data_IF_662581740564
#
_entry.id   IF_662581740564
#
_cell.length_a   1.000
_cell.length_b   1.000
_cell.length_c   1.000
_cell.angle_alpha   90.00
_cell.angle_beta   90.00
_cell.angle_gamma   90.00
#
_symmetry.space_group_name_H-M   'P 1'
#
loop_
_entity.id
_entity.type
_entity.pdbx_description
1 polymer ?
#
# COMPACT_ATOMS: atom_id res chain seq x y z
N UNK A 1 -15.38 -5.23 -2.78
CA UNK A 1 -14.01 -6.25 -2.77
C UNK A 1 -14.46 -6.48 -4.67
N UNK A 2 -13.71 -5.98 -5.70
CA UNK A 2 -12.87 -6.60 -6.88
C UNK A 2 -11.59 -7.17 -6.47
N UNK A 3 -11.58 -8.42 -6.78
CA UNK A 3 -10.29 -9.55 -7.09
C UNK A 3 -10.06 -8.67 -8.40
N UNK A 4 -8.65 -8.44 -8.79
CA UNK A 4 -8.54 -8.12 -9.54
C UNK A 4 -7.64 -9.49 -10.43
N UNK A 5 -6.83 -9.65 -9.87
CA UNK A 5 -6.28 -10.77 -10.67
C UNK A 5 -6.17 -12.51 -9.73
N UNK A 6 -6.72 -13.39 -9.91
CA UNK A 6 -6.47 -14.70 -9.22
C UNK A 6 -5.91 -15.88 -10.02
N UNK A 7 -4.55 -16.39 -10.22
CA UNK A 7 -4.10 -16.99 -11.39
C UNK A 7 -2.85 -18.18 -10.41
N UNK A 8 -2.64 -19.63 -11.49
CA UNK A 8 -2.17 -20.09 -10.23
C UNK A 8 -0.35 -19.78 -10.82
N UNK A 9 -0.16 -19.03 -12.40
CA UNK A 9 1.03 -18.84 -13.06
C UNK A 9 0.78 -17.37 -13.42
N UNK A 10 1.16 -16.55 -13.68
CA UNK A 10 1.58 -15.35 -14.15
C UNK A 10 2.46 -15.29 -15.88
N UNK A 11 1.19 -15.96 -16.81
CA UNK A 11 1.74 -16.22 -18.21
C UNK A 11 0.86 -15.01 -18.82
N UNK A 12 1.16 -14.90 -19.88
CA UNK A 12 1.47 -13.67 -21.05
C UNK A 12 -0.50 -13.25 -21.08
N UNK A 13 -1.35 -14.00 -20.54
CA UNK A 13 -2.78 -14.30 -20.71
C UNK A 13 -3.03 -13.25 -19.39
N UNK A 14 -2.58 -13.63 -18.23
CA UNK A 14 -2.57 -13.27 -17.05
C UNK A 14 -1.97 -11.89 -16.64
N UNK A 15 -0.95 -11.46 -17.45
CA UNK A 15 -0.41 -10.50 -17.29
C UNK A 15 -1.63 -9.29 -18.26
N UNK A 16 -1.64 -9.49 -19.42
CA UNK A 16 -2.82 -8.36 -20.69
C UNK A 16 -4.27 -8.02 -19.44
N UNK A 17 -4.88 -9.39 -18.39
CA UNK A 17 -5.85 -9.44 -17.70
C UNK A 17 -5.46 -7.98 -16.41
N UNK A 18 -4.52 -8.28 -16.02
CA UNK A 18 -3.85 -7.38 -14.97
C UNK A 18 -3.53 -6.03 -15.51
N UNK A 19 -3.03 -5.30 -17.07
CA UNK A 19 -3.01 -4.52 -17.31
C UNK A 19 -4.61 -3.97 -17.78
N UNK A 20 -4.97 -4.73 -18.01
CA UNK A 20 -6.47 -3.93 -18.19
C UNK A 20 -7.57 -3.50 -17.14
N UNK A 21 -6.86 -4.53 -15.76
CA UNK A 21 -7.54 -3.48 -15.11
C UNK A 21 -6.82 -2.96 -14.21
N UNK A 22 -5.15 -2.57 -14.33
CA UNK A 22 -4.86 -1.33 -14.41
C UNK A 22 -5.07 -0.25 -15.01
N UNK A 23 -5.40 -0.26 -16.51
CA UNK A 23 -5.64 0.89 -16.95
C UNK A 23 -7.20 0.94 -16.61
N UNK A 24 -8.19 0.40 -16.45
CA UNK A 24 -9.39 0.30 -15.46
C UNK A 24 -9.67 0.99 -13.85
N UNK A 25 -8.06 1.07 -13.48
CA UNK A 25 -7.80 2.10 -12.52
C UNK A 25 -8.05 3.18 -12.13
N UNK A 26 -8.82 4.12 -11.44
CA UNK A 26 -9.12 5.20 -11.78
C UNK A 26 -7.93 5.98 -10.77
N UNK A 27 -6.71 6.36 -11.60
CA UNK A 27 -5.77 7.23 -10.81
C UNK A 27 -6.06 8.29 -10.01
N UNK A 28 -6.37 8.69 -9.26
CA UNK A 28 -6.05 10.24 -8.47
C UNK A 28 -4.65 10.97 -9.06
N UNK A 29 -5.29 12.34 -9.91
CA UNK A 29 -4.68 13.40 -10.48
C UNK A 29 -3.62 14.00 -8.95
N UNK A 30 -2.43 13.87 -8.99
CA UNK A 30 -1.92 15.12 -8.46
C UNK A 30 -1.52 16.39 -8.95
N UNK A 31 -1.45 17.26 -7.99
CA UNK A 31 -1.18 18.49 -8.32
C UNK A 31 -0.06 18.84 -8.66
N UNK A 32 0.62 19.46 -9.73
CA UNK A 32 2.32 19.99 -9.74
C UNK A 32 2.93 20.61 -8.35
N UNK A 33 2.08 21.56 -7.97
CA UNK A 33 2.14 21.89 -6.24
C UNK A 33 2.15 21.45 -5.26
N UNK A 34 1.84 20.23 -5.13
CA UNK A 34 2.11 19.32 -4.16
C UNK A 34 3.71 18.14 -4.32
N UNK A 35 3.90 18.56 -5.70
CA UNK A 35 5.48 17.60 -6.28
C UNK A 35 6.40 18.49 -6.45
N UNK A 36 5.98 20.07 -6.27
CA UNK A 36 7.04 20.97 -6.15
C UNK A 36 7.45 21.41 -4.46
N UNK A 37 6.73 20.85 -3.63
CA UNK A 37 6.87 20.76 -1.83
C UNK A 37 7.96 19.82 -1.60
N UNK A 38 8.70 20.00 -0.92
CA UNK A 38 9.77 18.93 0.01
C UNK A 38 8.46 18.54 1.13
N UNK A 39 7.81 18.53 1.12
CA UNK A 39 6.68 18.26 2.49
C UNK A 39 5.47 18.24 1.69
N UNK A 40 4.89 18.38 0.12
CA UNK A 40 3.81 17.84 -0.35
C UNK A 40 3.53 16.44 -0.18
N UNK A 41 4.78 15.56 -0.41
CA UNK A 41 4.77 14.23 -0.55
C UNK A 41 4.49 13.48 0.81
N UNK A 42 4.97 13.87 2.18
CA UNK A 42 4.21 13.39 3.70
C UNK A 42 2.52 13.74 3.76
N UNK A 43 2.10 15.13 2.68
CA UNK A 43 0.99 15.60 2.83
C UNK A 43 -0.21 15.00 2.52
N UNK A 44 0.61 14.52 1.32
CA UNK A 44 -0.42 14.19 0.12
C UNK A 44 -0.77 12.77 0.82
N UNK A 45 0.46 11.70 1.34
CA UNK A 45 0.18 10.10 1.91
C UNK A 45 -1.00 10.33 3.22
N UNK A 46 -1.07 11.49 3.96
CA UNK A 46 -1.61 11.41 4.68
C UNK A 46 -3.01 11.71 4.67
N UNK A 47 -3.24 12.86 3.50
CA UNK A 47 -4.77 13.22 3.14
C UNK A 47 -5.02 12.14 2.44
N UNK A 48 -4.57 11.10 1.79
CA UNK A 48 -4.75 10.02 1.04
C UNK A 48 -5.50 9.14 2.19
N UNK A 49 -4.50 8.48 2.81
CA UNK A 49 -4.91 7.42 3.70
C UNK A 49 -5.90 7.98 5.26
N UNK A 50 -6.66 9.41 5.51
CA UNK A 50 -7.51 9.95 6.17
C UNK A 50 -8.49 10.03 5.27
N UNK A 51 -8.44 9.95 3.97
CA UNK A 51 -9.63 10.24 3.07
C UNK A 51 -10.55 8.61 2.54
N UNK A 52 -9.29 7.78 2.91
CA UNK A 52 -9.56 6.16 2.67
C UNK A 52 -10.40 5.74 3.82
N UNK A 53 -9.65 6.18 4.81
CA UNK A 53 -10.40 5.50 6.32
C UNK A 53 -11.85 6.07 6.67
N UNK A 54 -12.13 7.46 6.24
CA UNK A 54 -13.09 8.10 6.53
C UNK A 54 -14.65 7.66 5.76
N UNK A 55 -13.98 6.88 4.50
CA UNK A 55 -14.98 5.79 3.82
C UNK A 55 -16.68 5.79 4.43
N UNK A 56 -17.68 5.67 4.40
CA UNK A 56 -19.21 5.07 4.41
C UNK A 56 -18.56 3.77 4.67
N UNK A 57 -17.49 2.53 3.83
CA UNK A 57 -17.28 1.40 3.69
C UNK A 57 -15.54 1.93 3.72
N UNK A 58 -14.52 1.55 4.83
CA UNK A 58 -13.35 1.51 5.15
C UNK A 58 -12.81 0.43 4.32
N UNK A 59 -11.95 0.48 3.97
CA UNK A 59 -11.07 -0.70 3.00
C UNK A 59 -10.87 -1.63 4.30
N UNK A 60 -10.76 -2.72 4.31
CA UNK A 60 -10.00 -3.68 4.81
C UNK A 60 -8.14 -3.91 5.06
N UNK A 61 -7.64 -3.25 3.96
CA UNK A 61 -6.39 -3.05 4.00
C UNK A 61 -5.74 -1.90 2.94
N UNK A 62 -4.75 -1.30 3.22
CA UNK A 62 -3.96 -0.25 2.83
C UNK A 62 -2.83 -0.58 2.21
N UNK A 63 -2.59 -0.65 1.22
CA UNK A 63 -1.25 -1.08 0.56
C UNK A 63 -0.50 0.15 -0.38
N UNK A 64 0.63 -0.09 0.25
CA UNK A 64 1.95 1.06 -0.42
C UNK A 64 2.37 0.18 -1.61
N UNK A 65 2.52 0.41 -2.60
CA UNK A 65 3.30 0.12 -4.05
C UNK A 65 4.20 0.66 -4.26
N UNK A 66 5.51 0.66 -4.40
CA UNK A 66 6.85 1.57 -4.95
C UNK A 66 8.13 1.31 -4.65
N UNK A 67 9.59 1.84 -5.16
CA UNK A 67 10.12 2.04 -4.95
C UNK A 67 10.72 2.73 -3.68
N UNK A 68 11.49 2.77 -3.34
CA UNK A 68 12.20 3.59 -2.37
C UNK A 68 11.75 5.30 -2.20
N UNK A 69 10.98 5.02 -0.83
CA UNK A 69 10.19 6.25 -0.60
C UNK A 69 11.10 7.48 -0.09
N UNK A 70 11.07 9.15 -1.11
CA UNK A 70 11.78 9.83 -0.15
C UNK A 70 11.33 10.47 1.04
N UNK A 71 9.99 9.59 1.67
CA UNK A 71 9.16 10.24 2.42
C UNK A 71 10.38 10.65 3.62
N UNK A 72 10.69 11.69 4.61
CA UNK A 72 11.25 11.17 5.55
C UNK A 72 10.11 11.41 6.75
N UNK A 73 9.12 12.06 7.04
CA UNK A 73 8.22 12.24 7.66
C UNK A 73 7.58 11.04 8.55
N UNK A 74 7.13 11.31 10.05
CA UNK A 74 6.64 10.56 10.69
C UNK A 74 5.18 11.36 10.61
N UNK A 75 4.38 9.60 10.34
CA UNK A 75 2.86 10.03 10.46
C UNK A 75 2.51 10.57 11.73
N UNK A 76 1.66 11.90 11.52
CA UNK A 76 0.91 12.62 12.45
C UNK A 76 0.44 11.76 13.84
N UNK A 77 0.39 11.99 15.03
CA UNK A 77 -0.21 10.96 15.86
C UNK A 77 -1.86 11.36 16.07
N UNK A 78 -2.23 11.82 15.61
CA UNK A 78 -3.80 12.33 15.08
C UNK A 78 -3.90 11.05 14.05
N UNK A 79 -3.22 10.95 12.84
CA UNK A 79 -3.44 9.86 12.25
C UNK A 79 -3.28 8.62 12.57
N UNK A 80 -2.33 8.26 13.43
CA UNK A 80 -2.04 6.95 14.38
C UNK A 80 -3.67 6.70 15.17
N UNK A 81 -4.25 8.03 15.66
CA UNK A 81 -5.10 7.50 16.34
C UNK A 81 -6.64 7.12 15.93
N UNK A 82 -6.70 8.07 14.50
CA UNK A 82 -7.51 7.41 13.73
C UNK A 82 -7.73 5.85 12.98
N UNK A 83 -6.50 5.30 12.66
CA UNK A 83 -6.43 4.53 12.40
C UNK A 83 -6.61 3.40 13.13
N UNK A 84 -6.44 3.75 14.30
CA UNK A 84 -6.41 2.44 15.71
C UNK A 84 -7.83 2.52 16.00
N UNK A 85 -9.04 2.93 15.29
CA UNK A 85 -10.25 2.50 15.22
C UNK A 85 -10.81 0.84 15.10
N UNK A 86 -12.29 0.33 16.04
CA UNK A 86 -12.48 -0.41 16.60
C UNK A 86 -12.24 -1.80 15.38
N UNK A 87 -11.77 -1.48 14.12
CA UNK A 87 -10.86 -2.54 12.71
C UNK A 87 -10.19 -2.07 12.06
N UNK A 88 -9.19 -1.70 12.58
CA UNK A 88 -7.89 -0.85 11.84
C UNK A 88 -7.50 -1.70 10.67
N UNK A 89 -7.25 -1.36 9.32
CA UNK A 89 -6.97 -2.21 8.55
C UNK A 89 -5.62 -2.76 8.53
N UNK A 90 -5.61 -3.57 7.70
CA UNK A 90 -3.73 -3.84 7.52
C UNK A 90 -3.50 -3.09 6.63
N UNK A 91 -2.13 -3.08 7.19
CA UNK A 91 -0.93 -2.26 6.47
C UNK A 91 0.16 -2.70 6.45
N UNK A 92 0.34 -2.42 4.61
CA UNK A 92 1.30 -3.73 4.19
C UNK A 92 2.33 -2.24 2.93
N UNK A 93 3.33 -2.49 2.61
CA UNK A 93 4.21 -2.11 1.43
C UNK A 93 5.14 -2.64 1.07
N UNK A 94 4.84 -3.12 -0.36
CA UNK A 94 5.39 -3.67 -1.49
C UNK A 94 6.15 -2.90 -1.63
N UNK A 95 7.49 -3.45 -1.69
CA UNK A 95 8.69 -2.57 -2.01
C UNK A 95 9.33 -2.71 -2.76
N UNK A 96 9.51 -2.11 -4.16
CA UNK A 96 10.01 -2.17 -5.47
C UNK A 96 11.56 -1.75 -5.35
N UNK A 97 12.26 -2.42 -4.58
CA UNK A 97 14.09 -2.17 -4.36
C UNK A 97 14.60 -3.08 -5.30
N UNK A 98 15.91 -2.37 -6.26
CA UNK A 98 16.98 -3.18 -6.61
C UNK A 98 17.78 -3.34 -5.84
N UNK A 99 18.02 -2.44 -4.89
CA UNK A 99 19.29 -2.80 -3.20
C UNK A 99 18.36 -2.51 -2.47
N UNK A 100 19.50 -3.24 -1.47
CA UNK A 100 18.64 -3.01 0.24
C UNK A 100 19.36 -1.85 0.54
N UNK A 101 18.53 -0.79 0.95
CA UNK A 101 19.16 0.31 1.40
C UNK A 101 19.51 -0.52 3.50
N UNK A 102 20.23 0.53 3.53
CA UNK A 102 20.87 -0.09 5.12
C UNK A 102 19.92 0.78 5.96
N UNK A 103 19.11 1.63 5.59
CA UNK A 103 17.83 2.06 6.82
C UNK A 103 16.73 2.52 6.16
N UNK A 104 15.55 1.75 6.82
CA UNK A 104 13.79 2.28 6.75
C UNK A 104 13.97 3.60 6.19
N UNK A 105 13.21 3.30 4.94
CA UNK A 105 12.87 4.20 4.23
C UNK A 105 11.53 5.13 5.58
N UNK A 106 10.85 6.12 4.73
CA UNK A 106 9.64 6.67 5.89
C UNK A 106 8.62 5.70 5.74
N UNK A 107 8.24 5.22 4.10
CA UNK A 107 7.06 4.36 4.67
C UNK A 107 7.19 2.72 4.97
N UNK A 108 8.40 2.20 5.24
CA UNK A 108 8.74 1.65 5.88
C UNK A 108 8.44 1.45 7.10
N UNK A 109 9.09 3.33 7.96
CA UNK A 109 8.68 3.66 9.03
C UNK A 109 7.42 3.48 9.48
N UNK A 110 6.18 4.67 8.40
CA UNK A 110 4.93 4.72 8.57
C UNK A 110 4.46 3.17 9.00
N UNK A 111 4.34 1.97 8.03
CA UNK A 111 3.99 0.68 8.11
C UNK A 111 4.38 0.07 9.14
N UNK A 112 5.44 0.18 9.92
CA UNK A 112 6.14 -0.53 11.59
C UNK A 112 5.28 0.66 11.95
N UNK A 113 5.00 1.42 12.37
CA UNK A 113 4.29 2.36 13.65
C UNK A 113 2.71 1.65 13.39
N UNK A 114 2.18 1.56 12.26
CA UNK A 114 1.11 0.99 12.12
C UNK A 114 1.20 -0.46 12.10
N UNK A 115 1.43 -1.06 12.69
CA UNK A 115 1.68 -2.32 12.98
C UNK A 115 1.56 -3.54 11.69
N UNK A 116 1.88 -2.89 10.46
CA UNK A 116 1.57 -3.22 9.68
C UNK A 116 3.01 -3.95 8.99
N UNK A 117 3.11 -4.49 7.41
CA UNK A 117 4.21 -5.29 7.26
C UNK A 117 5.08 -4.76 5.63
N UNK A 118 6.40 -4.92 5.86
CA UNK A 118 6.96 -4.57 4.63
C UNK A 118 7.22 -5.79 3.60
N UNK A 119 7.17 -5.67 2.60
CA UNK A 119 7.60 -7.16 1.63
C UNK A 119 8.46 -6.53 0.87
N UNK A 120 10.21 -6.76 0.89
CA UNK A 120 10.43 -6.17 0.12
C UNK A 120 10.61 -7.47 -1.34
N UNK A 121 10.82 -6.15 -2.56
CA UNK A 121 9.57 -7.37 -3.90
C UNK A 121 11.11 -7.10 -5.20
N UNK A 122 12.01 -8.11 -4.92
CA UNK A 122 13.00 -7.95 -5.67
C UNK A 122 12.70 -8.77 -7.13
N UNK A 123 11.77 -10.03 -7.17
CA UNK A 123 11.53 -10.52 -8.33
C UNK A 123 10.14 -10.71 -8.68
N UNK A 124 9.46 -11.14 -9.95
CA UNK A 124 8.36 -11.75 -9.70
C UNK A 124 7.42 -12.77 -8.46
N UNK A 125 8.29 -13.50 -8.20
CA UNK A 125 7.54 -14.42 -7.08
C UNK A 125 7.34 -13.73 -5.80
N UNK A 126 8.83 -13.17 -5.37
CA UNK A 126 8.11 -12.20 -4.20
C UNK A 126 6.82 -11.54 -3.79
N UNK A 127 6.54 -10.70 -5.33
CA UNK A 127 5.25 -10.16 -5.64
C UNK A 127 4.35 -11.22 -5.05
N UNK A 128 4.38 -12.47 -6.11
CA UNK A 128 3.35 -13.46 -5.82
C UNK A 128 2.85 -14.02 -4.49
N UNK A 129 3.85 -14.36 -3.78
CA UNK A 129 3.95 -14.85 -1.90
C UNK A 129 3.42 -13.49 -1.56
N UNK A 130 3.74 -12.10 -1.25
CA UNK A 130 3.34 -10.94 -1.10
C UNK A 130 1.72 -10.95 -1.11
N UNK A 131 1.25 -11.40 -2.09
CA UNK A 131 0.06 -11.14 -2.26
C UNK A 131 -0.54 -12.33 -2.23
N UNK A 132 -0.48 -13.70 -2.14
CA UNK A 132 -1.00 -14.73 -0.99
C UNK A 132 -0.86 -14.73 0.29
N UNK A 133 -0.09 -13.87 0.91
CA UNK A 133 0.14 -13.99 2.22
C UNK A 133 -1.01 -12.78 2.88
N UNK A 134 -0.93 -11.77 2.19
CA UNK A 134 -1.92 -10.42 2.20
C UNK A 134 -3.37 -11.38 2.45
N UNK A 135 -3.80 -11.74 1.25
CA UNK A 135 -4.93 -12.76 0.62
C UNK A 135 -5.60 -13.65 1.93
N UNK A 136 -4.53 -14.60 2.38
CA UNK A 136 -4.64 -15.22 3.85
C UNK A 136 -4.83 -14.56 5.19
N UNK A 137 -4.37 -13.29 5.19
CA UNK A 137 -4.84 -12.32 6.19
C UNK A 137 -6.19 -11.60 6.46
N UNK A 138 -6.51 -11.41 4.83
CA UNK A 138 -7.87 -10.68 4.45
C UNK A 138 -8.76 -11.90 4.76
N UNK A 139 -8.74 -13.07 4.53
CA UNK A 139 -9.51 -14.46 4.50
C UNK A 139 -9.83 -14.27 6.22
N UNK A 140 -8.45 -14.32 7.03
CA UNK A 140 -8.86 -15.07 8.39
C UNK A 140 -9.21 -13.50 9.26
N UNK A 141 -9.34 -12.50 8.69
CA UNK A 141 -10.07 -11.22 9.50
C UNK A 141 -11.24 -11.33 9.08
N UNK A 142 -11.75 -11.75 7.74
CA UNK A 142 -13.25 -11.93 7.73
C UNK A 142 -14.35 -12.90 8.22
N UNK A 143 -13.33 -13.94 8.37
CA UNK A 143 -13.89 -15.14 9.07
C UNK A 143 -14.09 -14.80 10.94
N UNK A 144 -13.57 -14.18 11.30
CA UNK A 144 -13.70 -13.51 12.71
C UNK A 144 -14.10 -12.04 12.93
#
# INVERSE_FOLDING_TARGET
QRELLNVAKLDLASFRRLMGALDELKLGTIGLDILGNPAGVPQLIDQVVRRELKRPDPPDAIIFIGPNSRYEGTPPPELLREIAGPRPPLFYYLHLTRFQLPWKDGLERLVDKLDGETRHIWRPDDLADAIRDLENRLRRRADG
#
